data_IF_103758232956
#
_entry.id   IF_103758232956
#
_cell.length_a   1.000
_cell.length_b   1.000
_cell.length_c   1.000
_cell.angle_alpha   90.00
_cell.angle_beta   90.00
_cell.angle_gamma   90.00
#
_symmetry.space_group_name_H-M   'P 1'
#
loop_
_entity.id
_entity.type
_entity.pdbx_description
1 polymer ?
#
# COMPACT_ATOMS: atom_id res chain seq x y z
N UNK A 1 42.56 -37.00 26.30
CA UNK A 1 42.80 -36.01 25.72
C UNK A 1 41.06 -35.87 24.90
N UNK A 2 39.94 -35.62 25.56
CA UNK A 2 38.71 -35.34 24.77
C UNK A 2 38.57 -34.02 24.27
N UNK A 3 38.85 -33.33 23.21
CA UNK A 3 38.95 -32.12 22.50
C UNK A 3 37.03 -32.34 22.02
N UNK A 4 36.67 -31.15 22.96
CA UNK A 4 35.13 -30.90 23.11
C UNK A 4 35.52 -29.54 22.00
N UNK A 5 35.52 -30.16 20.72
CA UNK A 5 34.62 -28.97 19.91
C UNK A 5 33.13 -28.28 19.85
N UNK A 6 32.98 -27.03 20.76
CA UNK A 6 31.67 -26.08 20.86
C UNK A 6 31.78 -25.47 19.52
N UNK A 7 30.67 -26.22 18.46
CA UNK A 7 30.25 -25.89 17.11
C UNK A 7 28.63 -24.27 17.86
N UNK A 8 29.62 -23.64 17.80
CA UNK A 8 29.07 -22.44 18.20
C UNK A 8 28.04 -21.87 16.47
N UNK A 9 27.23 -22.47 16.56
CA UNK A 9 26.01 -22.14 15.66
C UNK A 9 25.68 -20.73 16.06
N UNK A 10 25.70 -19.89 15.08
CA UNK A 10 25.81 -18.62 15.21
C UNK A 10 24.10 -18.23 14.76
N UNK A 11 23.56 -18.25 15.13
CA UNK A 11 22.15 -17.06 15.05
C UNK A 11 22.31 -15.89 14.43
N UNK A 12 22.57 -15.71 13.15
CA UNK A 12 22.44 -14.53 12.29
C UNK A 12 20.91 -14.28 12.45
N UNK A 13 20.89 -13.31 13.36
CA UNK A 13 19.31 -12.74 13.19
C UNK A 13 18.98 -12.34 12.12
N UNK A 14 17.68 -13.08 11.04
CA UNK A 14 17.37 -12.59 9.87
C UNK A 14 16.44 -11.36 10.24
N UNK A 15 17.12 -10.24 10.08
CA UNK A 15 16.97 -8.99 10.01
C UNK A 15 15.51 -8.82 8.98
N UNK A 16 14.26 -9.01 9.58
CA UNK A 16 13.40 -9.07 8.56
C UNK A 16 13.38 -7.57 8.43
N UNK A 17 13.39 -7.17 7.34
CA UNK A 17 13.71 -5.56 6.52
C UNK A 17 12.21 -5.41 6.98
N UNK A 18 11.74 -4.26 8.31
CA UNK A 18 10.45 -3.71 7.96
C UNK A 18 11.38 -2.24 7.60
N UNK A 19 9.77 -2.12 7.20
CA UNK A 19 10.06 -0.44 6.61
C UNK A 19 10.23 0.61 7.29
N UNK A 20 10.95 1.19 7.76
CA UNK A 20 11.39 2.34 8.45
C UNK A 20 11.53 3.83 8.14
N UNK A 21 11.39 5.15 8.54
CA UNK A 21 11.41 6.09 8.07
C UNK A 21 12.88 6.45 7.98
N UNK A 22 12.96 7.46 6.68
CA UNK A 22 13.74 7.26 6.24
C UNK A 22 14.80 6.05 5.21
N UNK A 23 13.84 5.07 5.02
CA UNK A 23 14.39 4.51 3.74
C UNK A 23 13.47 5.13 2.25
N UNK A 24 14.72 4.76 1.70
CA UNK A 24 13.85 5.05 0.09
C UNK A 24 13.27 4.16 -0.60
N UNK A 25 11.79 4.25 -1.27
CA UNK A 25 11.06 3.37 -1.71
C UNK A 25 11.80 2.46 -3.21
N UNK A 26 12.09 1.98 -3.49
CA UNK A 26 12.02 1.09 -4.22
C UNK A 26 10.96 1.38 -5.53
N UNK A 27 11.25 1.36 -7.12
CA UNK A 27 10.17 2.45 -7.91
C UNK A 27 9.47 0.52 -7.89
N UNK A 28 8.09 1.02 -8.63
CA UNK A 28 7.58 0.00 -9.09
C UNK A 28 6.51 0.25 -9.91
N UNK A 29 5.87 -0.63 -10.70
CA UNK A 29 4.78 -0.14 -11.93
C UNK A 29 3.98 -1.28 -11.03
N UNK A 30 2.74 -0.70 -11.35
CA UNK A 30 1.61 -1.71 -11.31
C UNK A 30 0.15 -0.90 -12.64
N UNK A 31 -0.46 -2.16 -12.75
CA UNK A 31 -1.83 -1.23 -13.35
C UNK A 31 -2.97 -1.02 -12.53
N UNK A 32 -4.01 0.16 -12.97
CA UNK A 32 -5.11 0.19 -11.96
C UNK A 32 -5.99 -0.52 -12.67
N UNK A 33 -7.00 0.02 -12.51
CA UNK A 33 -8.64 -0.75 -12.71
C UNK A 33 -8.99 -0.56 -14.26
N UNK A 34 -8.41 -0.17 -14.80
CA UNK A 34 -8.48 0.71 -16.52
C UNK A 34 -7.16 -0.27 -16.93
N UNK A 35 -6.60 -1.14 -16.37
CA UNK A 35 -5.42 -1.36 -17.02
C UNK A 35 -4.03 -0.31 -17.53
N UNK A 36 -4.80 0.73 -17.24
CA UNK A 36 -3.26 1.89 -17.22
C UNK A 36 -2.37 1.85 -16.42
N UNK A 37 -0.81 1.52 -16.75
CA UNK A 37 0.12 1.84 -15.63
C UNK A 37 0.44 2.69 -15.12
N UNK A 38 0.92 2.82 -13.63
CA UNK A 38 1.29 3.49 -12.80
C UNK A 38 2.53 3.28 -12.22
N UNK A 39 3.83 4.29 -12.44
CA UNK A 39 5.15 3.81 -11.76
C UNK A 39 5.28 4.97 -10.72
N UNK A 40 5.51 4.75 -9.69
CA UNK A 40 6.04 5.33 -7.90
C UNK A 40 7.21 5.76 -8.81
N UNK A 41 6.85 7.03 -8.30
CA UNK A 41 8.06 8.39 -8.87
C UNK A 41 7.83 9.03 -7.90
N UNK A 42 9.25 10.54 -7.32
CA UNK A 42 9.63 10.81 -6.68
C UNK A 42 8.46 11.97 -6.26
N UNK A 43 7.55 12.47 -7.05
CA UNK A 43 5.79 13.24 -7.01
C UNK A 43 5.36 12.69 -5.82
N UNK A 44 4.82 11.22 -5.62
CA UNK A 44 4.31 10.62 -5.22
C UNK A 44 4.58 11.34 -3.51
N UNK A 45 3.54 11.82 -2.58
CA UNK A 45 3.72 12.14 -1.37
C UNK A 45 2.95 11.46 -0.26
N UNK A 46 2.08 10.94 -0.65
CA UNK A 46 1.21 9.85 -0.26
C UNK A 46 1.02 8.49 -0.59
N UNK A 47 1.56 7.59 -0.21
CA UNK A 47 1.00 6.08 -0.90
C UNK A 47 0.13 5.36 0.52
N UNK A 48 -1.29 5.12 -0.04
CA UNK A 48 -2.19 4.16 0.68
C UNK A 48 -2.12 3.04 0.30
N UNK A 49 -2.19 1.72 1.17
CA UNK A 49 -1.93 0.34 0.58
C UNK A 49 -2.79 -0.36 2.07
N UNK A 50 -3.82 -1.06 1.15
CA UNK A 50 -4.52 -1.81 1.71
C UNK A 50 -4.60 -3.46 1.48
N UNK A 51 -4.21 -4.04 2.22
CA UNK A 51 -3.93 -5.83 1.82
C UNK A 51 -5.11 -6.79 2.29
N UNK A 52 -6.19 -6.35 2.49
CA UNK A 52 -6.84 -6.80 2.52
C UNK A 52 -8.49 -6.01 2.30
N UNK A 53 -9.67 -7.07 1.46
CA UNK A 53 -11.02 -6.51 1.64
C UNK A 53 -11.59 -5.30 2.64
N UNK A 54 -11.30 -5.43 3.93
CA UNK A 54 -11.30 -4.27 4.90
C UNK A 54 -10.76 -3.21 4.40
N UNK A 55 -9.86 -3.01 4.63
CA UNK A 55 -8.44 -2.66 3.90
C UNK A 55 -9.30 -1.40 3.19
N UNK A 56 -9.50 -2.38 2.20
CA UNK A 56 -10.26 -1.71 0.61
C UNK A 56 -11.70 -0.44 1.15
N UNK A 57 -12.34 -1.21 1.78
CA UNK A 57 -13.60 -0.74 2.09
C UNK A 57 -13.13 0.19 2.76
N UNK A 58 -12.10 0.19 3.76
CA UNK A 58 -11.92 1.18 4.58
C UNK A 58 -11.67 2.94 3.99
N UNK A 59 -11.05 2.17 2.37
CA UNK A 59 -10.75 3.50 1.57
C UNK A 59 -11.66 3.97 0.92
N UNK A 60 -12.44 2.99 0.91
CA UNK A 60 -13.49 3.77 -0.23
C UNK A 60 -14.47 4.02 0.26
N UNK A 61 -14.77 3.71 1.39
CA UNK A 61 -15.23 4.72 2.36
C UNK A 61 -14.81 6.04 2.75
N UNK A 62 -14.21 6.08 3.49
CA UNK A 62 -13.03 7.43 3.16
C UNK A 62 -13.27 8.17 2.00
N UNK A 63 -13.16 7.71 0.86
CA UNK A 63 -13.58 8.84 -0.75
C UNK A 63 -14.73 8.54 -1.31
N UNK A 64 -15.89 8.09 -0.03
CA UNK A 64 -17.12 8.93 -0.64
C UNK A 64 -17.22 9.98 -0.76
N UNK A 65 -18.40 10.27 -2.04
CA UNK A 65 -18.28 11.74 -1.93
C UNK A 65 -17.66 12.67 -2.87
N UNK A 66 -16.22 11.92 -2.63
CA UNK A 66 -15.23 12.95 -3.09
C UNK A 66 -15.41 13.01 -5.08
N UNK A 67 -14.93 14.11 -5.46
CA UNK A 67 -15.16 14.45 -7.13
C UNK A 67 -13.79 13.15 -7.64
N UNK A 68 -13.63 13.41 -8.91
CA UNK A 68 -12.40 12.12 -9.27
C UNK A 68 -11.29 13.48 -9.45
N UNK A 69 -9.91 12.82 -9.18
CA UNK A 69 -8.99 13.62 -8.66
C UNK A 69 -8.59 14.15 -7.93
N UNK A 70 -9.67 13.85 -6.91
CA UNK A 70 -9.38 14.22 -5.15
C UNK A 70 -8.12 13.46 -5.05
N UNK A 71 -7.45 12.21 -5.07
CA UNK A 71 -6.34 11.69 -4.59
C UNK A 71 -5.02 12.19 -5.28
N UNK A 72 -5.10 12.43 -6.72
CA UNK A 72 -4.50 13.42 -7.40
C UNK A 72 -3.73 14.44 -7.14
N UNK A 73 -4.84 15.53 -6.73
CA UNK A 73 -5.13 16.72 -5.99
C UNK A 73 -3.91 17.03 -5.13
N UNK A 74 -3.67 15.42 -4.41
CA UNK A 74 -3.15 15.15 -2.77
C UNK A 74 -1.94 14.59 -3.26
N UNK A 75 -1.15 14.43 -4.27
CA UNK A 75 0.00 13.61 -4.83
C UNK A 75 -0.24 12.30 -4.04
N UNK A 76 -1.36 11.54 -3.94
CA UNK A 76 -1.62 10.30 -2.96
C UNK A 76 -1.87 9.19 -3.69
N UNK A 77 -1.78 7.82 -3.68
CA UNK A 77 -1.40 6.93 -4.50
C UNK A 77 -1.93 6.03 -4.08
N UNK A 78 -2.78 5.44 -4.29
CA UNK A 78 -3.53 4.18 -3.55
C UNK A 78 -3.57 2.46 -3.89
N UNK A 79 -2.48 1.60 -3.42
CA UNK A 79 -2.48 -0.16 -4.00
C UNK A 79 -3.12 -0.67 -2.98
N UNK A 80 -4.02 -1.33 -3.81
CA UNK A 80 -4.77 -2.46 -3.17
C UNK A 80 -4.47 -4.22 -3.68
N UNK A 81 -3.95 -5.07 -2.72
CA UNK A 81 -3.63 -6.04 -2.66
C UNK A 81 -4.35 -7.01 -2.57
N UNK A 82 -4.45 -7.81 -4.16
CA UNK A 82 -5.73 -8.28 -4.42
C UNK A 82 -5.11 -9.99 -4.76
N UNK A 83 -4.20 -10.08 -4.55
CA UNK A 83 -3.46 -11.51 -4.87
C UNK A 83 -4.03 -12.45 -4.36
N UNK A 84 -4.87 -12.19 -2.75
CA UNK A 84 -5.83 -13.61 -2.67
C UNK A 84 -7.39 -14.16 -3.26
N UNK A 85 -7.26 -13.14 -4.16
CA UNK A 85 -8.99 -13.22 -4.87
C UNK A 85 -8.29 -14.07 -5.63
N UNK A 86 -9.54 -14.73 -6.35
CA UNK A 86 -9.69 -16.18 -6.96
C UNK A 86 -9.21 -15.38 -8.70
N UNK A 87 -8.54 -15.23 -9.57
CA UNK A 87 -7.93 -14.90 -10.63
C UNK A 87 -9.20 -14.49 -11.76
N UNK A 88 -10.31 -14.97 -11.80
CA UNK A 88 -11.57 -14.84 -12.60
C UNK A 88 -12.44 -14.10 -12.09
N UNK A 89 -12.63 -14.47 -10.36
CA UNK A 89 -13.73 -13.22 -9.37
C UNK A 89 -12.98 -11.86 -9.80
N UNK A 90 -12.03 -11.12 -9.82
CA UNK A 90 -10.96 -10.49 -9.79
C UNK A 90 -11.25 -9.97 -11.36
N UNK A 91 -11.25 -10.73 -12.61
CA UNK A 91 -11.33 -10.51 -13.69
C UNK A 91 -12.38 -9.66 -14.47
N UNK A 92 -13.74 -10.71 -13.77
CA UNK A 92 -15.10 -10.61 -14.32
C UNK A 92 -15.74 -9.86 -13.40
N UNK A 93 -15.66 -9.46 -11.89
CA UNK A 93 -16.14 -9.24 -10.89
C UNK A 93 -15.52 -7.61 -9.93
N UNK A 94 -14.56 -8.21 -9.69
CA UNK A 94 -14.16 -7.00 -8.48
C UNK A 94 -13.60 -5.86 -9.39
N UNK A 95 -12.77 -6.02 -10.47
CA UNK A 95 -12.58 -4.92 -11.57
C UNK A 95 -12.71 -4.47 -12.29
N UNK A 96 -13.84 -5.09 -12.87
CA UNK A 96 -14.91 -4.19 -13.59
C UNK A 96 -16.11 -3.39 -12.78
N UNK A 97 -16.15 -3.88 -11.33
CA UNK A 97 -17.07 -2.63 -10.43
C UNK A 97 -15.84 -1.74 -9.81
N UNK A 98 -14.76 -1.69 -9.84
CA UNK A 98 -13.71 -0.94 -9.67
C UNK A 98 -13.89 0.39 -10.44
N UNK A 99 -14.13 0.60 -11.49
CA UNK A 99 -14.24 0.89 -12.72
C UNK A 99 -15.23 1.90 -12.87
N UNK A 100 -16.24 1.67 -11.68
CA UNK A 100 -17.29 2.88 -11.35
C UNK A 100 -17.02 3.87 -10.28
N UNK A 101 -15.55 3.95 -9.54
CA UNK A 101 -15.03 4.56 -8.81
C UNK A 101 -14.27 5.70 -8.99
N UNK A 102 -14.75 6.88 -8.56
CA UNK A 102 -14.00 8.05 -8.61
C UNK A 102 -12.64 8.04 -8.46
N UNK A 103 -12.27 7.24 -7.64
CA UNK A 103 -10.44 7.26 -7.72
C UNK A 103 -9.55 6.49 -8.32
N UNK A 104 -8.38 6.11 -8.81
CA UNK A 104 -7.84 5.25 -9.46
C UNK A 104 -7.15 4.40 -7.82
N UNK A 105 -7.67 3.01 -8.37
CA UNK A 105 -6.71 1.88 -7.25
C UNK A 105 -5.64 1.19 -8.32
N UNK A 106 -4.37 1.02 -7.76
CA UNK A 106 -3.27 0.25 -8.45
C UNK A 106 -3.42 -1.48 -7.79
N UNK A 107 -3.55 -1.67 -9.09
CA UNK A 107 -4.00 -3.63 -8.31
C UNK A 107 -2.59 -4.12 -8.27
N UNK A 108 -2.32 -4.60 -7.36
CA UNK A 108 -1.25 -5.52 -6.91
C UNK A 108 -2.28 -7.14 -6.71
N UNK A 109 -1.76 -7.56 -8.49
CA UNK A 109 -2.57 -9.08 -8.44
C UNK A 109 -1.68 -10.48 -8.40
N UNK A 110 -0.50 -9.58 -8.19
CA UNK A 110 0.53 -11.08 -8.01
C UNK A 110 1.66 -10.98 -6.78
N UNK A 111 1.17 -10.08 -5.83
CA UNK A 111 1.88 -9.69 -4.61
C UNK A 111 3.11 -9.22 -4.15
N UNK A 112 3.68 -8.43 -5.77
CA UNK A 112 5.23 -8.21 -5.81
C UNK A 112 5.19 -6.38 -4.88
N UNK A 113 4.21 -6.13 -4.62
CA UNK A 113 4.08 -4.46 -4.51
C UNK A 113 3.62 -4.11 -3.04
N UNK A 114 2.84 -4.85 -2.88
CA UNK A 114 2.10 -4.50 -1.01
C UNK A 114 3.13 -5.31 -0.43
N UNK A 115 3.25 -6.44 -0.04
CA UNK A 115 4.27 -6.95 0.88
C UNK A 115 5.61 -6.24 1.18
N UNK A 116 5.89 -5.39 0.32
CA UNK A 116 7.08 -4.52 0.70
C UNK A 116 6.67 -3.57 1.91
N UNK A 117 5.59 -3.31 1.92
CA UNK A 117 5.03 -2.66 2.90
C UNK A 117 4.37 -2.85 3.86
N UNK A 118 4.98 -3.30 4.99
CA UNK A 118 4.16 -4.57 6.06
C UNK A 118 3.48 -3.52 6.78
N UNK A 119 1.84 -4.64 7.26
CA UNK A 119 1.16 -4.14 8.32
C UNK A 119 0.30 -4.73 8.34
N UNK A 120 -0.75 -4.55 9.03
CA UNK A 120 -2.01 -5.08 9.84
C UNK A 120 -2.79 -5.20 8.28
N UNK A 121 -3.45 -6.52 8.20
CA UNK A 121 -4.67 -6.66 7.49
C UNK A 121 -5.76 -6.14 7.30
N UNK A 122 -6.25 -5.50 8.22
CA UNK A 122 -7.61 -4.95 8.95
C UNK A 122 -7.69 -3.66 8.67
N UNK A 123 -6.27 -2.75 8.37
CA UNK A 123 -6.25 -1.07 8.63
C UNK A 123 -5.26 -1.26 7.32
N UNK A 124 -5.70 0.34 6.88
CA UNK A 124 -5.06 1.25 5.59
C UNK A 124 -3.39 1.90 6.34
N UNK A 125 -2.50 0.98 5.68
CA UNK A 125 -1.04 1.72 5.58
C UNK A 125 -0.98 2.83 4.87
N UNK A 126 -0.40 3.95 5.76
CA UNK A 126 -0.02 5.39 5.56
C UNK A 126 1.25 5.60 5.29
N UNK A 127 1.72 5.93 4.24
CA UNK A 127 3.34 6.18 4.40
C UNK A 127 3.69 7.40 3.38
N UNK A 128 3.93 8.70 3.96
CA UNK A 128 4.11 9.74 3.93
C UNK A 128 5.77 9.80 3.19
N UNK A 129 5.36 10.42 2.28
CA UNK A 129 6.73 10.58 0.89
C UNK A 129 7.26 11.91 1.24
N UNK A 130 8.75 12.16 0.75
CA UNK A 130 9.42 13.11 0.36
C UNK A 130 10.56 12.65 -0.64
N UNK A 131 9.90 12.70 -1.91
CA UNK A 131 11.24 13.00 -2.59
C UNK A 131 11.36 11.00 -2.81
N UNK A 132 10.52 10.26 -2.51
CA UNK A 132 10.48 8.89 -2.51
C UNK A 132 11.01 8.31 -1.31
N UNK A 133 11.33 8.80 -0.52
CA UNK A 133 12.34 8.35 0.99
C UNK A 133 10.41 8.92 1.88
N UNK A 134 10.52 7.46 2.87
CA UNK A 134 9.33 7.70 4.14
C UNK A 134 9.82 8.90 5.18
N UNK A 135 9.21 9.89 5.37
CA UNK A 135 9.11 10.59 6.40
C UNK A 135 8.29 10.30 7.68
N UNK A 136 6.98 9.97 7.39
CA UNK A 136 6.24 9.27 8.19
C UNK A 136 5.35 7.51 8.13
N UNK A 137 4.81 7.24 9.06
CA UNK A 137 3.96 6.00 8.89
C UNK A 137 3.11 6.28 9.18
N UNK A 138 1.56 5.70 9.06
CA UNK A 138 0.61 5.93 9.79
C UNK A 138 -0.40 4.57 10.03
N UNK A 139 -1.02 4.24 10.28
CA UNK A 139 -2.11 3.02 10.35
C UNK A 139 -3.43 3.65 10.46
N UNK A 140 -4.42 3.44 9.57
CA UNK A 140 -5.62 3.87 9.86
C UNK A 140 -6.69 2.77 10.20
N UNK A 141 -7.50 2.74 11.22
CA UNK A 141 -8.27 1.49 11.13
C UNK A 141 -10.12 2.07 10.76
N UNK A 142 -10.21 3.15 10.74
CA UNK A 142 -11.34 3.61 10.71
C UNK A 142 -11.50 4.79 8.96
N UNK A 143 -12.35 5.08 8.90
CA UNK A 143 -12.75 5.71 7.04
C UNK A 143 -12.79 7.29 8.05
N UNK A 144 -13.30 7.19 9.21
CA UNK A 144 -13.20 8.31 9.78
C UNK A 144 -11.79 9.11 9.56
N UNK A 145 -10.89 8.93 10.57
CA UNK A 145 -9.45 8.91 10.77
C UNK A 145 -8.67 8.77 9.61
N UNK A 146 -9.20 8.80 8.13
CA UNK A 146 -8.39 8.25 6.88
C UNK A 146 -8.87 9.42 5.81
N UNK A 147 -10.06 9.84 6.42
CA UNK A 147 -10.68 10.70 5.51
C UNK A 147 -10.36 12.44 6.64
N UNK A 148 -9.77 12.42 7.67
CA UNK A 148 -9.35 13.81 8.30
C UNK A 148 -8.53 13.92 7.88
N UNK A 149 -7.29 12.42 7.71
CA UNK A 149 -6.09 12.55 7.45
C UNK A 149 -5.82 13.23 5.72
N UNK A 150 -6.38 12.77 5.08
CA UNK A 150 -6.28 12.89 3.93
C UNK A 150 -6.97 14.84 3.34
N UNK A 151 -8.23 14.94 4.33
CA UNK A 151 -7.95 16.60 4.34
C UNK A 151 -7.42 17.38 4.92
N UNK A 152 -6.78 16.83 5.55
CA UNK A 152 -5.51 17.87 6.23
C UNK A 152 -3.87 17.94 5.61
N UNK A 153 -4.08 16.71 4.43
CA UNK A 153 -2.61 16.88 3.24
C UNK A 153 -2.99 17.18 2.36
N UNK A 154 -4.14 18.74 2.61
CA UNK A 154 -4.14 19.68 1.11
C UNK A 154 -2.75 19.77 0.39
N UNK A 155 -2.86 20.25 -0.68
CA UNK A 155 -1.43 21.19 -1.25
C UNK A 155 -0.94 22.31 -0.63
#
# INVERSE_FOLDING_TARGET
MKYWTVLLLGLLPLWANALEVGDRLAPWTLLDQFDQAFTLDSRTETLLVARSMDGAKLVDAALQGQPKGYLEARHAVFIADIQRMPRLVAKMFAVPAMRDYNYRVMLDRDGRVAPRYPGPVDKVLWLQLKEGQVVAQHEYATAAQLHEALEMSRP
#
